data_IF_157791394310
#
_entry.id   IF_157791394310
#
_cell.length_a   1.000
_cell.length_b   1.000
_cell.length_c   1.000
_cell.angle_alpha   90.00
_cell.angle_beta   90.00
_cell.angle_gamma   90.00
#
_symmetry.space_group_name_H-M   'P 1'
#
loop_
_entity.id
_entity.type
_entity.pdbx_description
1 polymer ?
#
# COMPACT_ATOMS: atom_id res chain seq x y z
N UNK A 1 -44.45 34.43 -0.96
CA UNK A 1 -42.87 34.42 -0.33
C UNK A 1 -42.72 34.22 1.24
N UNK A 2 -43.57 34.41 2.08
CA UNK A 2 -42.40 33.93 3.76
C UNK A 2 -43.18 32.30 3.83
N UNK A 3 -44.15 31.95 3.19
CA UNK A 3 -44.22 30.22 3.41
C UNK A 3 -42.99 29.87 2.70
N UNK A 4 -42.49 30.55 1.75
CA UNK A 4 -41.48 29.45 0.66
C UNK A 4 -40.02 29.81 1.70
N UNK A 5 -39.83 30.49 2.59
CA UNK A 5 -38.63 31.07 3.17
C UNK A 5 -38.32 29.70 4.53
N UNK A 6 -39.45 29.16 5.09
CA UNK A 6 -39.04 28.16 6.26
C UNK A 6 -39.52 26.94 5.33
N UNK A 7 -39.74 26.41 4.46
CA UNK A 7 -39.55 25.35 3.93
C UNK A 7 -38.21 25.33 3.33
N UNK A 8 -37.06 26.40 3.14
CA UNK A 8 -35.87 26.03 2.42
C UNK A 8 -34.83 26.29 4.02
N UNK A 9 -35.24 26.64 4.94
CA UNK A 9 -34.66 26.96 6.28
C UNK A 9 -34.85 25.10 7.16
N UNK A 10 -36.50 24.76 6.95
CA UNK A 10 -36.32 23.37 7.19
C UNK A 10 -35.73 22.33 6.46
N UNK A 11 -35.56 22.59 4.96
CA UNK A 11 -34.47 21.59 4.48
C UNK A 11 -33.26 21.50 4.64
N UNK A 12 -32.50 22.90 5.28
CA UNK A 12 -31.29 23.16 5.83
C UNK A 12 -30.67 22.12 7.04
N UNK A 13 -31.94 22.07 7.84
CA UNK A 13 -32.07 21.54 9.03
C UNK A 13 -31.82 19.82 9.09
N UNK A 14 -32.68 18.94 8.01
CA UNK A 14 -32.59 18.16 7.43
C UNK A 14 -31.71 16.89 6.88
N UNK A 15 -30.59 18.21 6.11
CA UNK A 15 -29.57 17.93 5.07
C UNK A 15 -28.14 17.46 6.10
N UNK A 16 -27.82 18.17 7.15
CA UNK A 16 -26.85 17.96 8.63
C UNK A 16 -27.11 16.81 9.66
N UNK A 17 -27.35 15.31 9.13
CA UNK A 17 -26.85 14.27 9.51
C UNK A 17 -25.78 14.06 9.49
N UNK A 18 -24.61 14.76 10.45
CA UNK A 18 -23.60 14.72 10.18
C UNK A 18 -22.85 13.13 10.49
N UNK A 19 -22.86 12.74 8.93
CA UNK A 19 -22.08 11.18 8.79
C UNK A 19 -21.00 11.16 9.47
N UNK A 20 -21.11 10.40 10.44
CA UNK A 20 -19.66 10.42 11.29
C UNK A 20 -19.67 9.12 10.95
N UNK A 21 -18.40 9.01 10.72
CA UNK A 21 -17.51 7.79 9.48
C UNK A 21 -18.13 6.80 11.01
N UNK A 22 -18.52 5.25 10.76
CA UNK A 22 -18.26 4.36 11.43
C UNK A 22 -17.17 3.98 11.68
N UNK A 23 -16.32 3.39 12.62
CA UNK A 23 -15.59 2.24 12.90
C UNK A 23 -16.40 0.80 12.62
N UNK A 24 -16.36 0.11 11.66
CA UNK A 24 -16.97 -1.19 11.80
C UNK A 24 -15.50 -2.26 12.37
N UNK A 25 -15.67 -3.27 12.69
CA UNK A 25 -14.87 -4.47 13.62
C UNK A 25 -14.99 -5.66 12.30
N UNK A 26 -14.04 -6.04 11.85
CA UNK A 26 -14.09 -7.25 11.37
C UNK A 26 -13.65 -8.54 12.13
N UNK A 27 -13.90 -9.24 12.61
CA UNK A 27 -13.17 -10.72 13.13
C UNK A 27 -13.51 -11.85 12.86
N UNK A 28 -13.16 -12.97 12.17
CA UNK A 28 -13.06 -14.16 11.68
C UNK A 28 -12.31 -15.01 12.46
N UNK A 29 -12.13 -14.53 13.61
CA UNK A 29 -11.44 -15.24 14.34
C UNK A 29 -12.48 -16.09 15.79
N UNK A 30 -12.67 -17.79 15.63
CA UNK A 30 -13.48 -18.15 16.72
C UNK A 30 -14.11 -17.92 18.07
N UNK A 31 -15.20 -17.02 17.98
CA UNK A 31 -15.70 -16.58 19.64
C UNK A 31 -14.98 -15.04 19.43
N UNK A 32 -14.90 -14.69 18.56
CA UNK A 32 -14.90 -12.68 18.53
C UNK A 32 -15.89 -12.68 18.44
N UNK A 33 -16.30 -11.19 19.76
CA UNK A 33 -17.77 -10.37 19.30
C UNK A 33 -17.21 -9.14 18.42
N UNK A 34 -17.51 -8.98 17.10
CA UNK A 34 -17.13 -8.02 16.17
C UNK A 34 -18.10 -8.22 14.88
N UNK A 35 -18.78 -6.81 14.37
CA UNK A 35 -19.89 -6.52 13.88
C UNK A 35 -19.82 -7.73 12.65
N UNK A 36 -19.12 -7.68 12.49
CA UNK A 36 -18.76 -8.70 10.86
C UNK A 36 -17.63 -10.02 11.36
N UNK A 37 -18.10 -10.89 10.56
CA UNK A 37 -16.75 -12.00 10.55
C UNK A 37 -16.55 -12.28 9.07
N UNK A 38 -16.99 -11.42 7.73
CA UNK A 38 -16.66 -11.47 6.50
C UNK A 38 -16.20 -9.81 6.33
N UNK A 39 -15.19 -9.93 5.68
CA UNK A 39 -14.62 -8.57 4.86
C UNK A 39 -16.10 -8.11 3.68
N UNK A 40 -16.38 -8.96 3.20
CA UNK A 40 -17.41 -8.58 2.16
C UNK A 40 -18.86 -8.36 2.40
N UNK A 41 -18.99 -9.06 3.58
CA UNK A 41 -20.02 -8.02 4.34
C UNK A 41 -20.14 -6.84 4.82
N UNK A 42 -19.29 -6.77 5.51
CA UNK A 42 -19.09 -5.42 5.79
C UNK A 42 -18.42 -3.76 4.83
N UNK A 43 -18.25 -4.84 3.88
CA UNK A 43 -17.95 -3.50 3.25
C UNK A 43 -19.64 -3.45 2.12
N UNK A 44 -20.15 -4.48 2.10
CA UNK A 44 -21.61 -3.97 1.29
C UNK A 44 -22.32 -3.28 2.25
N UNK A 45 -22.59 -3.40 3.61
CA UNK A 45 -22.97 -2.75 4.96
C UNK A 45 -22.39 -1.49 5.04
N UNK A 46 -21.09 -1.13 4.99
CA UNK A 46 -20.24 0.29 5.11
C UNK A 46 -21.23 1.56 4.37
N UNK A 47 -21.15 2.44 4.80
CA UNK A 47 -21.22 3.56 4.54
C UNK A 47 -20.29 4.22 4.10
N UNK A 48 -20.14 5.30 2.70
CA UNK A 48 -19.61 6.15 1.96
C UNK A 48 -18.36 6.59 3.27
N UNK A 49 -17.09 6.39 3.34
CA UNK A 49 -16.62 7.11 4.28
C UNK A 49 -16.68 6.13 5.42
N UNK A 50 -16.81 5.37 5.91
CA UNK A 50 -16.41 4.23 6.97
C UNK A 50 -14.95 3.63 7.25
N UNK A 51 -14.34 3.32 8.45
CA UNK A 51 -13.57 2.87 8.40
C UNK A 51 -13.84 1.56 8.71
N UNK A 52 -13.28 0.06 8.19
CA UNK A 52 -13.54 -1.18 8.65
C UNK A 52 -12.02 -1.07 8.88
N UNK A 53 -12.04 -2.00 10.20
CA UNK A 53 -10.79 -2.55 11.11
C UNK A 53 -10.89 -4.50 11.04
N UNK A 54 -9.95 -4.57 10.48
CA UNK A 54 -10.22 -5.93 10.00
C UNK A 54 -8.90 -6.71 11.07
N UNK A 55 -9.36 -7.69 12.15
CA UNK A 55 -8.08 -8.06 13.13
C UNK A 55 -7.14 -8.60 12.58
N UNK A 56 -6.00 -9.42 12.70
CA UNK A 56 -5.60 -10.49 12.83
C UNK A 56 -5.89 -12.04 12.73
N UNK A 57 -5.87 -12.83 12.27
CA UNK A 57 -6.28 -14.27 12.35
C UNK A 57 -5.33 -15.26 11.46
N UNK A 58 -5.94 -16.37 11.87
CA UNK A 58 -5.06 -17.53 11.29
C UNK A 58 -5.72 -18.19 9.91
N UNK A 59 -7.03 -17.46 9.53
CA UNK A 59 -8.08 -17.92 8.58
C UNK A 59 -7.95 -16.42 7.85
N UNK A 60 -8.05 -16.63 6.26
CA UNK A 60 -8.36 -15.29 5.41
C UNK A 60 -9.49 -14.83 5.37
N UNK A 61 -9.63 -13.67 4.89
CA UNK A 61 -11.20 -12.86 5.05
C UNK A 61 -11.71 -13.37 3.88
N UNK A 62 -11.18 -13.93 2.65
CA UNK A 62 -11.84 -14.12 1.24
C UNK A 62 -12.43 -15.55 0.80
N UNK A 63 -12.29 -16.54 2.41
CA UNK A 63 -13.16 -17.57 2.38
C UNK A 63 -14.41 -17.61 2.19
N UNK A 64 -15.34 -18.32 1.47
CA UNK A 64 -16.58 -18.77 1.50
C UNK A 64 -17.18 -20.13 2.42
N UNK A 65 -18.31 -20.33 2.67
CA UNK A 65 -18.48 -21.10 3.94
C UNK A 65 -18.09 -22.80 3.12
N UNK A 66 -17.84 -22.72 2.03
CA UNK A 66 -17.20 -24.15 1.75
C UNK A 66 -14.98 -24.13 1.57
N UNK A 67 -14.90 -23.26 2.09
CA UNK A 67 -13.53 -23.12 2.55
C UNK A 67 -12.74 -22.62 0.93
N UNK A 68 -13.59 -22.49 0.41
CA UNK A 68 -13.51 -21.80 -1.54
C UNK A 68 -12.59 -20.31 -1.24
N UNK A 69 -12.10 -19.64 -2.39
CA UNK A 69 -11.80 -18.20 -2.41
C UNK A 69 -12.82 -17.59 -2.84
N UNK A 70 -13.92 -16.64 -2.05
CA UNK A 70 -14.03 -15.80 -2.28
C UNK A 70 -13.78 -14.48 -2.83
N UNK A 71 -14.50 -13.57 -3.99
CA UNK A 71 -13.91 -12.58 -4.64
C UNK A 71 -14.15 -11.23 -3.15
N UNK A 72 -13.36 -10.42 -2.98
CA UNK A 72 -13.60 -9.30 -2.16
C UNK A 72 -13.70 -8.19 -2.79
N UNK A 73 -14.54 -7.13 -3.01
CA UNK A 73 -14.57 -6.29 -4.16
C UNK A 73 -14.69 -4.80 -3.14
N UNK A 74 -13.94 -4.22 -3.37
CA UNK A 74 -14.50 -2.94 -3.17
C UNK A 74 -14.71 -1.94 -4.32
N UNK A 75 -16.18 -1.18 -4.16
CA UNK A 75 -17.00 -0.61 -4.83
C UNK A 75 -17.43 0.52 -4.38
N UNK A 76 -16.71 0.75 -2.93
CA UNK A 76 -17.37 1.96 -1.92
C UNK A 76 -16.40 2.62 -1.71
N UNK A 77 -16.22 3.61 -1.38
CA UNK A 77 -15.36 5.05 -0.97
C UNK A 77 -15.41 4.33 0.85
N UNK A 78 -14.49 3.63 1.31
CA UNK A 78 -13.88 3.17 2.38
C UNK A 78 -12.49 3.35 2.80
N UNK A 79 -12.27 2.85 4.28
CA UNK A 79 -11.29 3.08 4.56
C UNK A 79 -10.83 1.88 5.31
N UNK A 80 -9.73 0.51 4.72
CA UNK A 80 -9.64 -0.71 5.23
C UNK A 80 -8.35 -0.55 5.92
N UNK A 81 -8.77 -1.08 7.67
CA UNK A 81 -7.33 -0.79 8.35
C UNK A 81 -7.28 -2.29 8.82
N UNK A 82 -5.87 -3.22 8.24
CA UNK A 82 -5.51 -4.32 8.83
C UNK A 82 -4.38 -4.31 9.99
N UNK A 83 -3.74 -4.85 10.31
CA UNK A 83 -2.76 -5.07 11.80
C UNK A 83 -1.47 -4.53 11.29
N UNK A 84 -1.05 -4.72 9.83
CA UNK A 84 0.13 -4.45 9.47
C UNK A 84 0.60 -6.64 9.06
N UNK A 85 2.00 -6.28 9.04
CA UNK A 85 2.92 -7.64 8.47
C UNK A 85 3.78 -7.42 9.07
N UNK A 86 4.99 -8.71 9.45
CA UNK A 86 5.91 -8.83 9.84
C UNK A 86 5.48 -8.42 11.63
N UNK A 87 4.91 -8.65 11.97
CA UNK A 87 4.75 -8.29 13.32
C UNK A 87 5.50 -8.86 14.53
N UNK A 88 5.58 -10.23 14.27
CA UNK A 88 7.03 -10.96 14.85
C UNK A 88 7.92 -10.53 14.82
N UNK A 89 8.69 -9.61 13.53
CA UNK A 89 10.26 -9.72 13.52
C UNK A 89 10.30 -8.19 13.69
N UNK A 90 9.52 -7.25 13.72
CA UNK A 90 9.85 -6.03 14.28
C UNK A 90 9.24 -5.85 15.69
N UNK A 91 9.83 -4.57 16.49
CA UNK A 91 9.97 -4.32 18.00
C UNK A 91 8.33 -3.60 17.86
N UNK A 92 8.50 -3.22 19.42
CA UNK A 92 6.77 -2.54 19.96
C UNK A 92 6.11 -2.79 18.66
N UNK A 93 5.55 -3.34 17.72
CA UNK A 93 4.71 -3.54 16.81
C UNK A 93 3.10 -3.77 17.21
N UNK A 94 2.55 -4.70 17.14
CA UNK A 94 0.71 -4.74 17.72
C UNK A 94 0.96 -6.17 18.18
N UNK A 95 0.16 -6.38 19.66
CA UNK A 95 0.35 -7.22 20.97
C UNK A 95 -0.38 -8.44 20.34
N UNK A 96 -1.32 -8.57 19.57
CA UNK A 96 -1.60 -9.53 18.38
C UNK A 96 -0.62 -9.63 17.40
N UNK A 97 -0.04 -10.88 17.12
CA UNK A 97 0.79 -11.12 16.16
C UNK A 97 0.52 -11.31 14.78
N UNK A 98 -0.69 -11.23 15.03
CA UNK A 98 -1.49 -12.24 13.72
C UNK A 98 -1.70 -10.84 12.74
N UNK A 99 -1.81 -11.50 11.64
CA UNK A 99 -2.11 -10.28 10.19
C UNK A 99 -2.95 -10.76 9.76
N UNK A 100 -4.06 -10.09 8.77
CA UNK A 100 -5.22 -10.05 8.26
C UNK A 100 -4.76 -10.03 6.93
N UNK A 101 -5.19 -11.51 6.10
CA UNK A 101 -5.04 -12.56 5.46
C UNK A 101 -5.96 -12.14 4.26
N UNK A 102 -5.43 -11.89 3.35
CA UNK A 102 -6.68 -12.13 1.73
C UNK A 102 -5.93 -12.42 0.72
N UNK A 103 -6.31 -13.14 -0.27
CA UNK A 103 -5.24 -13.60 -1.40
C UNK A 103 -5.71 -12.95 -2.40
N UNK A 104 -7.02 -11.97 -2.33
CA UNK A 104 -7.85 -11.26 -4.06
C UNK A 104 -8.45 -10.47 -3.26
N UNK A 105 -7.90 -9.10 -3.97
CA UNK A 105 -8.73 -7.67 -3.59
C UNK A 105 -9.26 -7.23 -5.08
N UNK A 106 -10.11 -6.87 -5.51
CA UNK A 106 -10.87 -6.23 -6.66
C UNK A 106 -10.93 -5.01 -6.04
N UNK A 107 -10.88 -3.60 -6.68
CA UNK A 107 -10.86 -2.27 -6.56
C UNK A 107 -11.23 -1.67 -7.95
N UNK A 108 -12.54 -1.50 -7.73
CA UNK A 108 -13.47 -1.37 -9.21
C UNK A 108 -14.05 0.10 -9.03
N UNK A 109 -15.01 0.18 -9.80
CA UNK A 109 -16.30 1.52 -10.02
C UNK A 109 -16.78 1.75 -9.04
N UNK A 110 -16.62 3.22 -7.78
CA UNK A 110 -17.66 3.60 -6.87
C UNK A 110 -16.33 3.52 -5.53
N UNK A 111 -15.20 2.92 -5.74
CA UNK A 111 -14.09 3.06 -4.62
C UNK A 111 -13.17 4.15 -4.06
N UNK A 112 -14.10 5.50 -5.35
CA UNK A 112 -13.11 6.65 -5.04
C UNK A 112 -12.70 7.36 -3.66
N UNK A 113 -11.66 7.68 -3.74
CA UNK A 113 -11.26 8.32 -2.74
C UNK A 113 -10.89 7.03 -1.33
N UNK A 114 -11.08 5.60 -1.92
CA UNK A 114 -10.42 4.65 -0.53
C UNK A 114 -9.53 4.49 0.19
N UNK A 115 -9.10 4.46 1.07
CA UNK A 115 -7.64 3.40 1.36
C UNK A 115 -7.86 2.27 1.62
N UNK A 116 -6.32 1.53 1.63
CA UNK A 116 -5.91 0.38 1.95
C UNK A 116 -5.00 0.09 2.93
N UNK A 117 -4.67 -0.50 3.75
CA UNK A 117 -3.83 -0.42 4.25
C UNK A 117 -3.53 -1.43 5.35
N UNK A 118 -2.08 -1.74 5.88
CA UNK A 118 -2.14 -3.04 7.14
C UNK A 118 -2.70 -4.22 7.11
N UNK A 119 -3.29 -4.90 5.39
CA UNK A 119 -3.21 -5.71 4.92
C UNK A 119 -1.72 -6.59 4.49
N UNK A 120 -2.40 -8.26 4.20
CA UNK A 120 -1.74 -9.07 3.63
C UNK A 120 -2.19 -9.40 2.69
N UNK A 121 -1.65 -9.73 1.44
CA UNK A 121 -2.08 -9.96 0.08
C UNK A 121 -1.40 -11.00 -0.30
N UNK A 122 -1.90 -12.47 0.05
CA UNK A 122 -1.07 -13.52 -0.65
C UNK A 122 -1.12 -13.92 -1.85
N UNK A 123 -1.92 -12.67 -2.71
CA UNK A 123 -1.85 -13.20 -4.96
C UNK A 123 -1.75 -11.68 -4.90
N UNK A 124 -2.82 -11.28 -5.22
CA UNK A 124 -3.06 -9.64 -6.09
C UNK A 124 -4.11 -8.93 -5.12
N UNK A 125 -3.91 -8.12 -6.03
CA UNK A 125 -4.54 -7.01 -5.79
C UNK A 125 -5.09 -6.03 -7.19
N UNK A 126 -6.24 -6.24 -7.56
CA UNK A 126 -6.60 -5.82 -9.01
C UNK A 126 -7.31 -4.36 -8.67
N UNK A 127 -6.96 -3.40 -9.54
CA UNK A 127 -7.83 -1.71 -10.00
C UNK A 127 -8.35 -1.76 -11.35
N UNK A 128 -9.43 -1.58 -11.66
CA UNK A 128 -10.21 -2.33 -12.55
C UNK A 128 -11.37 -1.13 -13.06
N UNK A 129 -12.31 -1.41 -13.87
CA UNK A 129 -13.84 -0.85 -14.12
C UNK A 129 -14.85 -1.71 -13.43
N UNK A 130 -14.47 -2.69 -12.74
CA UNK A 130 -15.49 -3.68 -12.23
C UNK A 130 -16.56 -3.03 -11.40
N UNK A 131 -17.31 -3.77 -11.40
CA UNK A 131 -18.83 -3.18 -10.69
C UNK A 131 -19.22 -4.51 -9.49
N UNK A 132 -19.34 -4.04 -8.63
CA UNK A 132 -20.19 -4.79 -7.52
C UNK A 132 -20.84 -6.17 -7.80
N UNK A 133 -21.47 -6.27 -8.87
CA UNK A 133 -22.07 -7.71 -9.23
C UNK A 133 -21.11 -8.54 -10.11
N UNK A 134 -19.58 -8.18 -10.51
CA UNK A 134 -18.50 -8.66 -11.17
C UNK A 134 -18.35 -8.00 -12.94
N UNK A 135 -19.70 -7.73 -13.05
CA UNK A 135 -19.84 -6.92 -14.32
C UNK A 135 -18.58 -5.75 -14.61
N UNK A 136 -18.45 -5.51 -16.02
CA UNK A 136 -17.30 -4.73 -16.40
C UNK A 136 -18.34 -2.90 -16.33
N UNK A 137 -17.80 -2.03 -15.41
CA UNK A 137 -18.24 -1.00 -15.44
C UNK A 137 -17.76 0.34 -16.38
N UNK A 138 -18.01 1.48 -16.29
CA UNK A 138 -17.78 2.58 -17.09
C UNK A 138 -16.55 3.50 -16.75
N UNK A 139 -16.46 3.51 -15.34
CA UNK A 139 -15.87 4.45 -14.93
C UNK A 139 -14.85 4.00 -13.55
N UNK A 140 -13.90 4.32 -14.16
CA UNK A 140 -12.46 3.87 -13.63
C UNK A 140 -12.75 4.38 -11.89
N UNK A 141 -12.18 3.82 -10.55
CA UNK A 141 -11.74 3.83 -9.70
C UNK A 141 -10.42 5.15 -9.60
N UNK A 142 -10.99 6.52 -8.66
CA UNK A 142 -9.91 7.56 -8.35
C UNK A 142 -9.68 7.84 -7.21
N UNK A 143 -8.24 8.46 -6.94
CA UNK A 143 -7.68 8.90 -5.95
C UNK A 143 -7.72 7.76 -4.90
N UNK A 144 -7.46 6.51 -4.73
CA UNK A 144 -7.40 5.43 -4.33
C UNK A 144 -6.34 5.20 -3.87
N UNK A 145 -5.89 5.26 -2.29
CA UNK A 145 -4.37 4.88 -1.78
C UNK A 145 -4.37 3.12 -1.36
N UNK A 146 -3.43 3.22 -1.86
CA UNK A 146 -2.85 1.33 -1.18
C UNK A 146 -1.33 1.96 -0.29
N UNK A 147 -1.26 1.50 1.05
CA UNK A 147 -0.37 2.00 1.70
C UNK A 147 -0.34 1.05 3.00
N UNK A 148 0.92 0.97 2.88
CA UNK A 148 1.35 -0.12 4.24
C UNK A 148 1.07 -1.54 3.93
N UNK A 149 0.92 -1.93 2.77
CA UNK A 149 0.48 -3.09 2.88
C UNK A 149 1.75 -4.37 2.22
N UNK A 150 1.39 -5.47 2.85
CA UNK A 150 2.27 -6.95 2.11
C UNK A 150 1.59 -7.01 0.83
N UNK A 151 2.38 -6.74 -0.74
CA UNK A 151 1.31 -7.67 -1.77
C UNK A 151 2.34 -8.10 -2.79
N UNK A 152 1.55 -9.24 -2.98
CA UNK A 152 2.62 -10.23 -4.00
C UNK A 152 2.77 -9.52 -5.33
N UNK A 153 1.12 -8.92 -5.50
CA UNK A 153 1.16 -8.55 -6.97
C UNK A 153 -0.14 -7.17 -6.87
N UNK A 154 0.61 -6.38 -7.67
CA UNK A 154 -0.70 -5.13 -8.31
C UNK A 154 -0.97 -5.46 -10.03
N UNK A 155 -2.41 -5.35 -10.31
CA UNK A 155 -2.68 -5.45 -11.64
C UNK A 155 -3.36 -4.07 -11.60
N UNK A 156 -3.14 -3.44 -12.57
CA UNK A 156 -3.93 -2.14 -12.57
C UNK A 156 -4.65 -1.33 -13.66
N UNK A 157 -5.25 -1.81 -14.26
CA UNK A 157 -5.75 -2.08 -15.84
C UNK A 157 -6.58 -0.62 -16.10
N UNK A 158 -7.24 -0.26 -15.00
CA UNK A 158 -7.85 1.17 -15.63
C UNK A 158 -7.91 1.99 -14.15
N UNK A 159 -7.05 3.34 -13.25
CA UNK A 159 -7.67 3.76 -12.50
C UNK A 159 -6.72 5.49 -12.26
N UNK A 160 -7.18 5.86 -11.63
CA UNK A 160 -6.86 7.89 -11.88
C UNK A 160 -6.30 7.90 -10.60
N UNK A 161 -4.82 9.08 -10.39
CA UNK A 161 -4.55 9.85 -9.07
C UNK A 161 -4.61 8.43 -8.28
N UNK A 162 -3.90 7.46 -8.77
CA UNK A 162 -3.89 6.65 -7.64
C UNK A 162 -2.27 6.96 -6.53
N UNK A 163 -2.51 6.58 -5.50
CA UNK A 163 -1.11 6.29 -4.38
C UNK A 163 -1.02 5.02 -4.06
N UNK A 164 0.61 4.63 -4.55
CA UNK A 164 0.84 3.42 -4.00
C UNK A 164 1.78 3.89 -3.16
N UNK A 165 2.08 3.64 -1.92
CA UNK A 165 3.40 3.70 -0.91
C UNK A 165 3.24 2.69 0.30
N UNK A 166 4.64 2.90 0.49
CA UNK A 166 4.83 2.24 1.98
C UNK A 166 4.68 0.94 1.86
N UNK A 167 4.21 -0.02 0.47
CA UNK A 167 4.10 -1.33 0.43
C UNK A 167 5.66 -1.99 0.54
N UNK A 168 5.17 -3.50 0.88
CA UNK A 168 6.08 -4.31 0.20
C UNK A 168 5.57 -5.73 -0.57
N UNK A 169 6.62 -5.43 -1.26
CA UNK A 169 6.36 -6.99 -2.06
C UNK A 169 7.63 -7.82 -2.21
N UNK A 170 7.39 -9.28 -1.89
CA UNK A 170 8.09 -10.16 -2.39
C UNK A 170 8.13 -11.26 -3.55
N UNK A 171 7.75 -10.63 -4.69
CA UNK A 171 7.20 -12.10 -5.64
C UNK A 171 8.03 -12.12 -6.84
N UNK A 172 8.40 -13.09 -7.43
CA UNK A 172 8.76 -13.68 -8.44
C UNK A 172 8.91 -12.69 -9.38
N UNK A 173 7.86 -12.33 -9.69
CA UNK A 173 6.83 -11.75 -10.70
C UNK A 173 7.10 -9.88 -10.75
N UNK A 174 6.63 -9.35 -11.26
CA UNK A 174 6.32 -7.97 -11.05
C UNK A 174 5.80 -7.37 -10.26
N UNK A 175 5.99 -6.56 -9.30
CA UNK A 175 5.21 -5.98 -8.01
C UNK A 175 4.03 -5.38 -8.91
N UNK A 176 4.18 -4.57 -9.68
CA UNK A 176 3.26 -3.72 -10.21
C UNK A 176 2.75 -3.64 -11.59
N UNK A 177 1.77 -4.21 -12.65
CA UNK A 177 1.72 -4.40 -13.40
C UNK A 177 1.02 -3.08 -14.11
N UNK A 178 0.80 -2.22 -14.74
CA UNK A 178 0.07 -1.16 -15.28
C UNK A 178 -0.28 -1.24 -16.87
N UNK A 179 -0.96 -1.27 -17.07
CA UNK A 179 -2.02 -1.85 -18.26
C UNK A 179 -3.51 -0.66 -18.59
N UNK A 180 -4.10 -0.65 -19.51
CA UNK A 180 -5.21 0.60 -20.06
C UNK A 180 -5.26 1.75 -19.71
N UNK A 181 -5.32 2.37 -19.44
CA UNK A 181 -6.52 3.79 -19.01
C UNK A 181 -5.72 4.39 -17.95
N UNK A 182 -4.55 4.52 -16.96
CA UNK A 182 -3.93 5.01 -16.32
C UNK A 182 -3.06 5.85 -15.63
N UNK A 183 -4.09 6.54 -15.19
CA UNK A 183 -3.12 8.18 -15.13
C UNK A 183 -3.06 8.87 -13.90
N UNK A 184 -1.80 9.69 -13.53
CA UNK A 184 -1.77 10.45 -12.38
C UNK A 184 -1.22 9.56 -11.31
N UNK A 185 -0.70 8.01 -11.46
CA UNK A 185 -0.20 7.55 -10.25
C UNK A 185 0.75 7.61 -9.52
N UNK A 186 1.38 7.37 -8.27
CA UNK A 186 2.33 7.91 -7.45
C UNK A 186 2.90 6.44 -6.69
N UNK A 187 4.36 6.24 -7.36
CA UNK A 187 4.36 4.86 -6.18
C UNK A 187 5.79 5.39 -5.94
N UNK A 188 5.92 5.42 -4.66
CA UNK A 188 6.81 6.45 -3.35
C UNK A 188 6.76 5.04 -2.38
N UNK A 189 7.64 5.20 -1.94
CA UNK A 189 8.06 4.53 -0.61
C UNK A 189 8.18 3.22 -0.48
N UNK A 190 8.15 2.64 -1.80
CA UNK A 190 7.94 1.00 -1.29
C UNK A 190 9.18 0.19 -1.65
N UNK A 191 9.06 -1.11 -1.17
CA UNK A 191 10.36 -1.99 -1.31
C UNK A 191 9.61 -3.21 -2.17
N UNK A 192 10.14 -3.22 -3.44
CA UNK A 192 9.78 -4.41 -4.23
C UNK A 192 10.85 -5.32 -4.21
N UNK A 193 10.75 -6.42 -4.14
CA UNK A 193 12.16 -7.53 -4.30
C UNK A 193 11.06 -8.34 -5.38
N UNK A 194 11.86 -8.81 -6.76
CA UNK A 194 11.22 -9.30 -7.49
C UNK A 194 12.57 -9.62 -8.29
N UNK A 195 12.30 -10.85 -9.23
CA UNK A 195 12.85 -11.76 -9.96
C UNK A 195 13.17 -11.31 -11.22
N UNK A 196 12.31 -10.27 -11.70
CA UNK A 196 12.05 -9.84 -12.88
C UNK A 196 12.08 -8.30 -12.52
N UNK A 197 11.31 -7.66 -13.61
CA UNK A 197 11.06 -6.05 -13.70
C UNK A 197 9.99 -5.88 -12.31
N UNK A 198 10.13 -5.38 -11.61
CA UNK A 198 9.52 -4.73 -10.13
C UNK A 198 8.09 -3.61 -10.49
N UNK A 199 8.38 -3.07 -11.49
CA UNK A 199 7.50 -2.63 -12.25
C UNK A 199 7.39 -2.77 -13.83
N UNK A 200 6.24 -3.03 -14.29
CA UNK A 200 5.86 -3.29 -15.99
C UNK A 200 4.71 -2.21 -16.37
N UNK A 201 5.06 -2.28 -17.58
CA UNK A 201 3.63 -1.39 -18.22
C UNK A 201 3.71 -2.13 -19.32
N UNK A 202 2.67 -2.52 -19.87
CA UNK A 202 2.24 -2.61 -21.22
C UNK A 202 2.37 -1.60 -22.32
N UNK A 203 2.40 -2.15 -23.21
CA UNK A 203 2.97 -1.53 -24.51
C UNK A 203 1.70 -0.66 -25.32
N UNK A 204 0.64 -0.74 -24.53
CA UNK A 204 -0.84 -0.56 -25.16
C UNK A 204 -0.71 0.52 -24.55
N UNK A 205 -0.30 0.40 -22.90
CA UNK A 205 -1.29 1.55 -21.73
C UNK A 205 -0.88 2.67 -22.03
N UNK A 206 -1.90 3.45 -21.77
CA UNK A 206 -1.67 5.06 -21.54
C UNK A 206 -1.06 5.46 -20.22
N UNK A 207 0.06 5.75 -20.18
CA UNK A 207 0.77 6.12 -18.00
C UNK A 207 0.86 7.36 -18.10
N UNK A 208 -0.09 8.35 -18.18
CA UNK A 208 0.15 9.83 -18.01
C UNK A 208 0.39 10.31 -16.91
N UNK A 209 1.81 10.91 -16.87
CA UNK A 209 1.62 11.28 -14.99
C UNK A 209 2.14 10.59 -14.34
N UNK A 210 3.15 9.57 -14.17
CA UNK A 210 3.24 8.31 -13.99
C UNK A 210 4.62 9.06 -12.70
N UNK A 211 4.69 9.40 -11.82
CA UNK A 211 6.07 9.21 -10.64
C UNK A 211 6.25 7.83 -9.94
N UNK A 212 7.58 7.50 -10.20
CA UNK A 212 7.82 7.03 -9.50
C UNK A 212 9.22 7.25 -8.46
N UNK A 213 9.25 7.52 -6.93
CA UNK A 213 10.26 7.97 -6.37
C UNK A 213 10.65 7.68 -4.97
N UNK A 214 11.69 7.32 -4.97
CA UNK A 214 12.18 7.01 -3.17
C UNK A 214 11.82 5.53 -3.14
N UNK A 215 11.88 4.79 -4.30
CA UNK A 215 11.25 3.37 -4.01
C UNK A 215 13.09 2.57 -4.66
N UNK A 216 13.07 1.29 -3.23
CA UNK A 216 14.22 0.40 -2.87
C UNK A 216 13.49 -0.81 -4.18
N UNK A 217 14.29 -0.96 -4.88
CA UNK A 217 13.77 -2.19 -6.09
C UNK A 217 14.93 -3.50 -6.45
N UNK A 218 14.28 -4.35 -6.15
CA UNK A 218 15.43 -5.38 -6.34
C UNK A 218 14.67 -5.99 -7.96
N UNK A 219 15.04 -5.37 -9.11
CA UNK A 219 14.23 -5.93 -10.02
C UNK A 219 14.51 -4.69 -10.95
N UNK A 220 13.84 -4.43 -11.92
CA UNK A 220 13.78 -3.13 -12.90
C UNK A 220 12.45 -2.44 -13.28
N UNK A 221 12.96 -1.29 -14.47
CA UNK A 221 11.54 -1.06 -14.55
C UNK A 221 11.33 -1.29 -16.28
N UNK A 222 10.15 -2.07 -16.55
CA UNK A 222 10.04 -2.12 -18.16
C UNK A 222 8.61 -1.66 -18.64
N UNK A 223 8.67 -1.22 -19.96
CA UNK A 223 7.90 -0.76 -20.60
C UNK A 223 7.02 0.73 -20.02
N UNK A 224 7.49 1.53 -18.88
CA UNK A 224 7.43 2.46 -18.74
C UNK A 224 7.79 3.89 -19.49
N UNK A 225 6.52 5.46 -20.08
CA UNK A 225 7.20 5.89 -20.91
C UNK A 225 6.44 7.27 -20.36
N UNK A 226 7.74 8.30 -20.68
CA UNK A 226 6.64 9.68 -20.02
C UNK A 226 6.94 9.84 -18.63
N UNK A 227 7.84 9.32 -17.71
CA UNK A 227 7.88 8.94 -16.62
C UNK A 227 8.59 10.11 -15.97
N UNK A 228 8.19 10.17 -14.49
CA UNK A 228 9.27 11.04 -13.59
C UNK A 228 9.96 9.73 -12.59
N UNK A 229 11.16 9.78 -12.83
CA UNK A 229 11.39 8.28 -12.44
C UNK A 229 12.77 8.83 -11.60
N UNK A 230 12.77 9.10 -10.22
CA UNK A 230 13.88 9.92 -9.21
C UNK A 230 13.65 9.16 -8.43
N UNK A 231 14.82 10.01 -6.89
CA UNK A 231 14.85 9.33 -5.67
C UNK A 231 15.40 7.51 -5.89
N UNK A 232 15.44 6.56 -6.53
CA UNK A 232 14.91 5.47 -5.99
C UNK A 232 16.65 4.85 -5.50
N UNK A 233 16.17 3.54 -5.43
CA UNK A 233 17.81 2.60 -5.55
C UNK A 233 17.31 1.22 -5.92
N UNK A 234 18.01 1.20 -7.33
CA UNK A 234 17.94 -0.41 -7.88
C UNK A 234 19.12 -1.06 -7.59
N UNK A 235 18.88 -2.13 -6.55
CA UNK A 235 19.93 -3.10 -6.37
C UNK A 235 20.01 -3.93 -7.47
N UNK A 236 18.89 -4.30 -8.31
CA UNK A 236 19.32 -4.97 -9.89
C UNK A 236 18.13 -4.63 -10.67
N UNK A 237 18.67 -4.77 -11.67
CA UNK A 237 17.88 -4.23 -13.21
C UNK A 237 18.24 -2.99 -13.83
N UNK A 238 17.00 -2.57 -14.90
CA UNK A 238 17.23 -1.73 -15.86
C UNK A 238 16.20 -1.11 -15.97
N UNK A 239 16.63 -0.34 -16.79
CA UNK A 239 14.90 0.71 -17.18
C UNK A 239 15.21 0.38 -18.50
N UNK A 240 13.92 -0.58 -19.18
CA UNK A 240 14.13 -1.46 -20.04
C UNK A 240 12.83 -1.17 -21.11
N UNK A 241 13.38 -0.81 -21.95
CA UNK A 241 12.14 -0.89 -23.35
C UNK A 241 11.51 0.18 -22.69
N UNK A 242 11.64 1.07 -22.15
CA UNK A 242 10.67 2.55 -21.99
C UNK A 242 11.67 3.57 -22.35
N UNK A 243 10.42 4.72 -22.29
CA UNK A 243 11.44 5.75 -23.21
C UNK A 243 10.70 7.29 -23.42
N UNK A 244 11.68 8.54 -23.05
CA UNK A 244 11.23 9.31 -22.69
C UNK A 244 10.60 10.09 -21.26
N UNK A 245 11.69 8.88 -20.45
CA UNK A 245 11.30 9.20 -19.02
C UNK A 245 12.54 10.25 -18.64
N UNK A 246 12.01 10.75 -17.34
CA UNK A 246 13.49 12.11 -16.52
C UNK A 246 13.57 10.79 -15.38
N UNK A 247 14.98 10.41 -15.81
CA UNK A 247 15.38 9.22 -15.16
C UNK A 247 16.66 10.33 -14.36
N UNK A 248 16.50 10.31 -13.19
CA UNK A 248 17.10 11.52 -12.42
C UNK A 248 17.27 11.42 -10.42
N UNK A 249 18.35 11.18 -10.64
CA UNK A 249 18.86 11.11 -8.81
C UNK A 249 18.85 9.83 -8.22
N UNK A 250 18.96 8.84 -9.25
CA UNK A 250 18.46 7.34 -8.62
C UNK A 250 19.91 6.78 -8.41
N UNK A 251 20.10 5.70 -7.49
CA UNK A 251 21.17 5.21 -7.68
C UNK A 251 20.86 3.83 -7.93
N UNK A 252 21.83 3.23 -9.09
CA UNK A 252 22.14 2.10 -9.71
C UNK A 252 23.45 0.84 -9.27
N UNK A 253 23.25 -0.02 -8.88
CA UNK A 253 24.38 -1.30 -8.69
C UNK A 253 24.87 -1.57 -10.23
N UNK A 254 24.16 -1.04 -11.08
CA UNK A 254 24.21 -1.81 -12.56
C UNK A 254 25.06 -0.61 -13.53
N UNK A 255 26.10 -1.12 -14.06
CA UNK A 255 26.81 0.35 -15.33
C UNK A 255 25.63 1.01 -15.93
N UNK A 256 25.64 2.14 -16.06
CA UNK A 256 25.08 3.39 -16.72
C UNK A 256 24.06 2.46 -18.55
N UNK A 257 25.39 1.78 -19.10
CA UNK A 257 25.24 1.02 -20.47
C UNK A 257 24.20 -0.25 -20.31
N UNK A 258 24.16 -0.89 -18.80
CA UNK A 258 23.04 -1.89 -18.91
C UNK A 258 21.72 -1.30 -18.42
N UNK A 259 22.03 -0.34 -17.79
CA UNK A 259 20.47 0.32 -17.17
C UNK A 259 19.54 0.64 -18.59
N UNK A 260 20.53 1.40 -19.54
CA UNK A 260 19.59 1.75 -20.90
C UNK A 260 19.83 0.36 -21.78
N UNK A 261 19.29 -0.75 -22.26
CA UNK A 261 19.39 -1.53 -23.06
C UNK A 261 18.82 -0.86 -24.56
N UNK A 262 19.16 -1.28 -25.52
CA UNK A 262 19.46 -0.49 -27.19
C UNK A 262 17.63 -0.42 -27.65
N UNK A 263 16.46 -0.59 -26.52
CA UNK A 263 14.95 0.01 -27.21
C UNK A 263 14.76 1.24 -25.79
N UNK A 264 15.77 1.57 -25.43
CA UNK A 264 15.42 2.50 -24.35
C UNK A 264 15.86 3.96 -24.65
N UNK A 265 15.59 4.88 -25.53
CA UNK A 265 15.66 6.17 -25.84
C UNK A 265 15.02 6.55 -25.43
N UNK A 266 15.33 8.27 -25.55
CA UNK A 266 14.63 9.37 -25.05
C UNK A 266 14.91 9.38 -23.25
N UNK A 267 15.49 8.55 -22.92
CA UNK A 267 15.56 9.36 -21.16
C UNK A 267 16.64 10.36 -21.02
N UNK A 268 16.43 11.31 -20.04
CA UNK A 268 17.49 11.80 -19.64
C UNK A 268 17.67 11.05 -18.48
N UNK A 269 19.17 11.33 -18.67
CA UNK A 269 20.13 10.42 -17.28
C UNK A 269 20.64 11.41 -16.13
N UNK A 270 20.10 12.42 -16.03
CA UNK A 270 21.06 13.05 -15.30
C UNK A 270 21.15 12.89 -13.24
N UNK A 271 22.16 13.44 -12.96
CA UNK A 271 22.52 13.14 -11.90
C UNK A 271 22.08 11.56 -11.21
N UNK A 272 21.86 10.51 -12.02
CA UNK A 272 22.46 9.51 -11.35
C UNK A 272 23.68 9.13 -11.13
N UNK A 273 23.71 7.66 -10.46
CA UNK A 273 24.84 6.95 -9.62
C UNK A 273 24.92 5.87 -10.15
N UNK A 274 26.04 5.37 -10.96
CA UNK A 274 26.25 4.35 -11.78
C UNK A 274 27.03 3.47 -10.98
N UNK A 275 26.96 2.00 -10.82
CA UNK A 275 27.88 1.16 -10.50
C UNK A 275 27.94 0.96 -8.77
N UNK A 276 26.97 1.41 -7.97
CA UNK A 276 27.44 1.50 -6.84
C UNK A 276 27.57 -0.17 -6.28
N UNK A 277 28.17 0.09 -5.28
CA UNK A 277 28.89 -1.53 -4.81
C UNK A 277 27.45 -1.38 -3.94
N UNK A 278 27.07 -2.73 -3.97
CA UNK A 278 25.12 -3.06 -3.32
C UNK A 278 25.59 -3.23 -1.76
N UNK A 279 27.05 -3.97 -1.08
CA UNK A 279 27.71 -3.81 0.13
C UNK A 279 27.52 -2.54 0.60
N UNK A 280 27.79 -2.01 0.55
CA UNK A 280 27.98 -0.31 0.57
C UNK A 280 26.46 0.45 1.50
N UNK A 281 25.52 -0.31 0.50
CA UNK A 281 23.91 0.37 0.44
C UNK A 281 23.40 0.74 1.63
N UNK A 282 23.46 -0.79 2.16
CA UNK A 282 22.26 -1.24 3.42
C UNK A 282 22.94 -1.16 4.66
N UNK A 283 22.41 -1.22 6.11
CA UNK A 283 23.08 -1.75 7.40
C UNK A 283 22.93 -3.19 7.20
N UNK A 284 23.80 -3.72 8.04
CA UNK A 284 23.84 -5.69 8.18
C UNK A 284 22.26 -5.78 8.56
N UNK A 285 21.87 -7.21 8.01
CA UNK A 285 20.90 -7.86 7.57
C UNK A 285 20.43 -7.78 9.43
N UNK A 286 18.97 -7.24 9.63
CA UNK A 286 18.30 -7.20 10.91
C UNK A 286 17.36 -8.56 10.55
N UNK A 287 16.50 -9.12 11.96
CA UNK A 287 15.41 -10.23 11.81
C UNK A 287 14.66 -9.97 11.13
N UNK A 288 14.06 -8.83 10.73
CA UNK A 288 13.20 -8.35 9.45
C UNK A 288 13.34 -8.45 7.90
N UNK A 289 12.98 -9.03 7.23
CA UNK A 289 13.68 -8.60 5.68
C UNK A 289 12.82 -7.40 5.34
N UNK A 290 11.98 -6.54 5.76
CA UNK A 290 11.61 -4.94 5.26
C UNK A 290 12.59 -4.01 6.15
N UNK A 291 13.18 -4.17 6.95
CA UNK A 291 14.26 -3.61 7.79
C UNK A 291 15.75 -3.64 6.95
N UNK A 292 16.19 -4.59 6.22
CA UNK A 292 17.56 -4.49 5.69
C UNK A 292 17.33 -3.48 4.28
N UNK A 293 16.48 -2.63 4.36
CA UNK A 293 16.46 -1.53 3.16
C UNK A 293 16.88 -0.41 3.55
N UNK A 294 17.08 -0.07 4.93
CA UNK A 294 17.83 0.97 5.86
C UNK A 294 19.19 1.16 5.30
N UNK A 295 19.42 2.68 4.52
CA UNK A 295 20.66 2.92 4.74
C UNK A 295 21.81 2.69 5.56
N UNK A 296 22.80 1.99 5.29
CA UNK A 296 23.91 2.31 6.22
C UNK A 296 24.56 3.56 6.32
N UNK A 297 25.45 3.98 7.60
CA UNK A 297 25.73 5.07 7.81
C UNK A 297 26.68 5.66 6.77
N UNK A 298 27.45 4.95 6.31
CA UNK A 298 28.46 5.82 4.79
C UNK A 298 28.31 5.33 3.57
N UNK A 299 26.49 5.15 3.61
CA UNK A 299 25.54 4.66 2.33
C UNK A 299 26.41 5.89 1.07
N UNK A 300 26.21 5.08 -0.42
CA UNK A 300 26.61 6.03 -0.87
C UNK A 300 24.99 6.77 -1.73
N UNK A 301 24.04 5.94 -1.09
CA UNK A 301 22.30 6.76 -1.52
C UNK A 301 21.87 7.68 -0.06
N UNK A 302 22.74 8.65 0.33
CA UNK A 302 22.74 9.42 1.34
C UNK A 302 22.66 10.79 0.60
N UNK A 303 21.62 11.65 1.02
CA UNK A 303 21.76 13.08 0.62
C UNK A 303 21.91 13.01 -0.78
N UNK A 304 21.73 12.02 -1.57
CA UNK A 304 21.94 12.65 -2.67
C UNK A 304 20.60 12.42 -3.63
N UNK A 305 19.72 12.35 -3.08
CA UNK A 305 18.20 12.64 -3.70
C UNK A 305 17.57 14.28 -3.81
N UNK A 306 16.86 14.39 -4.93
CA UNK A 306 16.04 15.76 -4.60
C UNK A 306 16.24 16.31 -3.43
N UNK A 307 16.90 17.47 -3.18
CA UNK A 307 17.14 18.70 -2.00
C UNK A 307 17.87 17.89 -0.85
N UNK A 308 18.70 16.95 -1.29
CA UNK A 308 19.56 16.64 -0.15
C UNK A 308 19.14 15.85 0.52
N UNK A 309 17.86 15.03 -0.18
CA UNK A 309 17.12 13.50 0.73
C UNK A 309 17.62 12.82 0.77
N UNK A 310 17.67 11.37 1.52
CA UNK A 310 17.91 9.92 1.59
C UNK A 310 17.15 9.55 -0.07
N UNK A 311 18.19 8.75 -0.80
CA UNK A 311 17.49 7.86 -1.92
C UNK A 311 16.39 6.59 -1.42
N UNK A 312 15.80 5.87 -2.00
CA UNK A 312 14.78 4.38 -1.21
C UNK A 312 14.15 5.17 -0.78
N UNK A 313 13.46 3.57 -0.22
CA UNK A 313 11.93 3.08 0.19
C UNK A 313 11.86 4.53 1.73
N UNK A 314 13.32 4.42 2.62
CA UNK A 314 13.17 5.16 3.54
C UNK A 314 13.37 6.50 3.45
N UNK A 315 13.82 6.86 2.17
CA UNK A 315 14.19 8.75 2.07
C UNK A 315 12.98 9.38 2.02
N UNK A 316 13.10 10.22 1.81
CA UNK A 316 11.91 11.62 1.73
C UNK A 316 11.46 11.72 2.88
N UNK A 317 10.18 12.28 3.04
CA UNK A 317 9.21 13.02 3.90
C UNK A 317 8.24 12.64 4.78
N UNK A 318 7.91 11.13 3.92
CA UNK A 318 6.59 10.16 4.57
C UNK A 318 7.35 8.88 4.55
N UNK A 319 8.56 8.26 4.70
CA UNK A 319 9.29 6.88 4.39
C UNK A 319 8.60 6.08 4.79
N UNK A 320 8.90 4.51 4.02
CA UNK A 320 8.53 3.55 4.24
C UNK A 320 8.60 3.21 6.04
N UNK A 321 7.56 2.55 6.39
CA UNK A 321 7.10 1.96 7.69
C UNK A 321 7.16 0.60 7.93
N UNK A 322 8.58 0.24 8.63
CA UNK A 322 8.34 -1.56 9.58
C UNK A 322 7.31 -2.09 9.47
N UNK A 323 7.17 -2.96 9.24
CA UNK A 323 5.69 -3.87 9.14
C UNK A 323 4.52 -3.15 8.68
N UNK A 324 4.65 -1.93 7.86
CA UNK A 324 3.57 -1.26 7.32
C UNK A 324 2.50 -1.02 8.62
N UNK A 325 2.92 -0.86 10.04
CA UNK A 325 1.93 -0.47 10.52
C UNK A 325 0.93 0.88 10.56
N UNK A 326 -0.38 0.59 10.45
CA UNK A 326 -1.21 1.80 9.85
C UNK A 326 -1.23 2.81 11.36
N UNK A 327 -1.53 3.98 10.79
CA UNK A 327 -1.27 5.53 11.49
C UNK A 327 -2.61 5.36 12.11
N UNK A 328 -2.80 4.49 13.18
CA UNK A 328 -3.77 4.19 14.41
C UNK A 328 -2.64 3.71 15.34
N UNK A 329 -3.14 4.23 16.79
CA UNK A 329 -2.60 3.67 17.93
C UNK A 329 -2.88 2.15 17.85
N UNK A 330 -1.70 1.20 18.48
CA UNK A 330 -1.63 0.06 19.20
C UNK A 330 -1.23 0.12 20.07
N UNK A 331 -1.76 -1.02 20.89
CA UNK A 331 -1.68 -1.77 21.75
C UNK A 331 -0.20 -2.92 21.33
N UNK A 332 0.77 -2.65 22.33
CA UNK A 332 1.91 -3.16 21.64
C UNK A 332 2.25 -4.32 23.22
N UNK A 333 1.75 -4.11 24.41
CA UNK A 333 2.21 -4.47 25.84
C UNK A 333 0.65 -4.76 26.40
N UNK A 334 0.27 -5.77 26.81
CA UNK A 334 -1.14 -6.22 27.64
C UNK A 334 -0.39 -6.88 28.70
N UNK A 335 -0.82 -6.75 30.11
CA UNK A 335 -0.44 -7.46 31.24
C UNK A 335 -1.29 -7.68 32.19
N UNK A 336 -1.85 -8.91 32.28
CA UNK A 336 -2.37 -8.57 33.74
C UNK A 336 -2.54 -9.81 34.44
N UNK A 337 -3.00 -9.68 36.17
CA UNK A 337 -2.76 -10.22 36.93
C UNK A 337 -3.77 -11.59 37.14
N UNK A 338 -4.45 -11.68 35.72
CA UNK A 338 -5.42 -13.49 35.04
C UNK A 338 -6.36 -13.47 36.21
N UNK A 339 -5.95 -13.51 37.55
CA UNK A 339 -7.59 -13.10 38.32
C UNK A 339 -7.42 -12.00 38.96
N UNK A 340 -8.84 -11.68 39.30
CA UNK A 340 -9.41 -10.52 40.35
C UNK A 340 -9.77 -10.68 41.11
N UNK A 341 -9.75 -9.90 42.60
CA UNK A 341 -10.56 -10.44 43.91
C UNK A 341 -11.95 -9.17 43.69
N UNK A 342 -12.90 -9.34 44.22
CA UNK A 342 -14.30 -8.23 44.47
C UNK A 342 -13.69 -7.28 45.07
N UNK A 343 -12.33 -7.40 45.49
CA UNK A 343 -11.75 -6.00 47.11
C UNK A 343 -10.21 -5.35 45.78
N UNK A 344 -9.64 -6.21 45.39
CA UNK A 344 -8.79 -6.06 44.39
C UNK A 344 -8.96 -5.39 43.25
N UNK A 345 -9.75 -6.14 42.21
CA UNK A 345 -9.98 -5.78 41.07
C UNK A 345 -9.04 -6.89 40.23
N UNK A 346 -8.62 -6.65 39.11
CA UNK A 346 -7.62 -7.21 38.37
C UNK A 346 -6.91 -5.89 37.91
N UNK A 347 -5.20 -6.35 37.97
CA UNK A 347 -4.52 -5.47 37.30
C UNK A 347 -4.51 -6.03 36.31
N UNK A 348 -4.46 -4.66 35.44
CA UNK A 348 -3.93 -4.44 34.08
C UNK A 348 -3.18 -3.58 33.70
N UNK A 349 -2.09 -4.03 32.53
CA UNK A 349 -1.57 -2.65 32.40
C UNK A 349 -1.33 -2.75 30.69
N UNK A 350 -1.41 -1.81 30.39
CA UNK A 350 -1.56 -1.63 28.91
C UNK A 350 -0.31 -0.37 28.42
N UNK A 351 -0.02 -0.79 27.53
CA UNK A 351 0.93 0.24 26.93
C UNK A 351 1.04 0.41 25.23
N UNK A 352 0.61 1.62 24.66
CA UNK A 352 -0.13 1.95 23.56
C UNK A 352 0.85 2.73 22.82
N UNK A 353 0.89 2.72 21.22
CA UNK A 353 1.94 3.62 20.68
C UNK A 353 1.31 4.38 19.55
N UNK A 354 1.58 5.48 19.09
CA UNK A 354 1.05 6.24 17.83
C UNK A 354 1.71 5.62 16.73
N UNK A 355 1.49 5.53 15.70
CA UNK A 355 2.32 5.03 14.62
C UNK A 355 2.29 5.97 13.13
N UNK A 356 2.15 7.30 13.59
CA UNK A 356 2.16 8.56 12.63
C UNK A 356 3.48 8.44 12.17
#
# INVERSE_FOLDING_TARGET
MKTQFYFLFLLLFTSSTLAMAKVIRVDNNTGASADYVKLQDAINNANPGDSIYVVGSPKYYDTDERGSVAEIRLNKKVIIIGPGYFLGENENTQFNKQIAKLRYMNIGEGANESIVTGLFFENAITINLERLDGSRGSNEPKNVTITRNFIYYMYIYNGSNLLISQNFSNYRGSAIYLNGSTSGTIIRNNIFISNSSSIYGDYNASLANTVITNNTLNGGIYRINGANIQNNIFITGSISDSRDNNVKNNLFTTTEEAVFPENSTGNDASDNIFSAVQANLFISPEPSIDSHFRLADESPARDQGIEGQDLGAFGGTDPYRLSGLPAIPAIYELTTSGVGTPTEGMSVTIKARSHN
#
